data_IF_841954049931
#
_entry.id   IF_841954049931
#
_cell.length_a   1.000
_cell.length_b   1.000
_cell.length_c   1.000
_cell.angle_alpha   90.00
_cell.angle_beta   90.00
_cell.angle_gamma   90.00
#
_symmetry.space_group_name_H-M   'P 1'
#
loop_
_entity.id
_entity.type
_entity.pdbx_description
1 polymer ?
#
# COMPACT_ATOMS: atom_id res chain seq x y z
N UNK A 1 4.87 -18.02 13.26
CA UNK A 1 6.35 -17.27 12.79
C UNK A 1 5.52 -16.14 11.73
N UNK A 2 4.73 -16.73 10.63
CA UNK A 2 4.48 -15.80 9.38
C UNK A 2 3.62 -14.57 9.60
N UNK A 3 2.58 -15.09 10.32
CA UNK A 3 1.14 -14.62 10.57
C UNK A 3 1.36 -13.70 11.55
N UNK A 4 2.44 -13.48 13.04
CA UNK A 4 2.83 -12.84 13.87
C UNK A 4 3.58 -11.78 13.22
N UNK A 5 4.35 -11.96 12.12
CA UNK A 5 4.84 -11.07 11.57
C UNK A 5 4.38 -10.40 10.93
N UNK A 6 3.10 -10.56 9.78
CA UNK A 6 2.48 -9.76 9.40
C UNK A 6 1.68 -9.15 10.22
N UNK A 7 0.94 -9.61 11.12
CA UNK A 7 0.43 -8.87 12.19
C UNK A 7 0.97 -8.06 12.96
N UNK A 8 1.96 -8.12 13.39
CA UNK A 8 3.37 -7.21 14.17
C UNK A 8 3.57 -6.01 12.98
N UNK A 9 3.25 -6.45 11.53
CA UNK A 9 3.61 -5.27 10.32
C UNK A 9 2.18 -4.56 10.44
N UNK A 10 1.41 -4.92 10.50
CA UNK A 10 -0.57 -4.12 10.02
C UNK A 10 -0.21 -3.39 11.41
N UNK A 11 -0.12 -3.57 12.43
CA UNK A 11 -0.06 -3.22 13.62
C UNK A 11 1.06 -1.70 13.61
N UNK A 12 2.33 -2.28 13.05
CA UNK A 12 3.14 -0.87 12.86
C UNK A 12 2.73 -0.01 11.82
N UNK A 13 1.70 -0.36 10.62
CA UNK A 13 1.36 0.51 9.99
C UNK A 13 0.18 0.99 10.52
N UNK A 14 -0.66 0.65 10.95
CA UNK A 14 -1.75 1.59 11.47
C UNK A 14 -1.09 2.44 12.71
N UNK A 15 -0.46 2.01 13.64
CA UNK A 15 0.02 3.26 14.24
C UNK A 15 0.74 4.42 13.68
N UNK A 16 1.36 3.90 12.36
CA UNK A 16 2.15 5.16 11.56
C UNK A 16 0.79 5.68 11.16
N UNK A 17 0.27 5.33 10.02
CA UNK A 17 -0.63 5.90 9.40
C UNK A 17 -2.05 7.07 10.58
N UNK A 18 -2.03 6.51 12.32
CA UNK A 18 -2.42 6.87 12.94
C UNK A 18 -1.57 8.17 13.40
N UNK A 19 0.00 8.30 13.57
CA UNK A 19 0.51 9.41 13.70
C UNK A 19 0.40 10.42 12.68
N UNK A 20 0.25 9.72 10.80
CA UNK A 20 0.58 11.03 10.01
C UNK A 20 -0.74 11.84 9.76
N UNK A 21 -2.05 10.79 10.40
CA UNK A 21 -3.48 11.56 10.51
C UNK A 21 -3.49 12.33 11.36
N UNK A 22 -2.77 12.32 13.06
CA UNK A 22 -2.86 13.31 14.41
C UNK A 22 -1.92 14.67 14.00
N UNK A 23 -0.60 14.10 13.19
CA UNK A 23 0.23 15.44 12.53
C UNK A 23 -0.66 16.36 11.46
N UNK A 24 -1.30 15.43 10.59
CA UNK A 24 -2.33 16.63 9.67
C UNK A 24 -3.35 17.24 9.95
N UNK A 25 -4.08 16.68 11.42
CA UNK A 25 -4.87 17.42 12.15
C UNK A 25 -4.14 18.70 12.90
N UNK A 26 -3.03 18.06 13.50
CA UNK A 26 -2.34 19.33 14.19
C UNK A 26 -2.01 20.34 13.54
N UNK A 27 -1.69 20.15 12.28
CA UNK A 27 -1.39 21.16 11.31
C UNK A 27 -2.38 21.74 10.35
N UNK A 28 -3.78 21.61 11.05
CA UNK A 28 -5.04 22.14 10.76
C UNK A 28 -5.57 21.27 9.20
N UNK A 29 -5.17 20.28 8.72
CA UNK A 29 -5.77 19.64 8.21
C UNK A 29 -7.37 19.26 8.13
N UNK A 30 -8.23 19.36 6.97
CA UNK A 30 -9.88 18.88 7.41
C UNK A 30 -9.76 17.84 7.11
N UNK A 31 -9.90 16.69 7.82
CA UNK A 31 -10.65 15.62 7.68
C UNK A 31 -11.85 15.00 7.57
N UNK A 32 -13.02 15.49 6.51
CA UNK A 32 -14.01 14.80 6.74
C UNK A 32 -14.27 13.57 7.17
N UNK A 33 -14.45 13.05 8.18
CA UNK A 33 -15.03 12.05 8.30
C UNK A 33 -16.39 11.84 8.25
N UNK A 34 -17.46 11.29 7.67
CA UNK A 34 -18.98 11.19 8.04
C UNK A 34 -19.52 9.99 7.05
N UNK A 35 -18.79 8.83 7.41
CA UNK A 35 -19.64 7.81 6.80
C UNK A 35 -21.42 7.31 6.34
N UNK A 36 -22.02 8.21 7.14
CA UNK A 36 -23.40 8.26 7.03
C UNK A 36 -23.78 9.19 5.37
N UNK A 37 -23.11 10.47 5.92
CA UNK A 37 -23.16 11.44 4.50
C UNK A 37 -22.46 10.60 2.95
N UNK A 38 -21.37 9.94 3.28
CA UNK A 38 -20.19 9.44 2.12
C UNK A 38 -19.89 8.24 3.06
N UNK A 39 -21.17 6.89 2.13
CA UNK A 39 -20.38 5.69 2.64
C UNK A 39 -19.05 5.04 1.85
N UNK A 40 -18.27 5.97 0.96
CA UNK A 40 -16.96 5.36 0.70
C UNK A 40 -16.42 5.93 1.89
N UNK A 41 -16.01 6.92 2.47
CA UNK A 41 -15.46 7.12 3.97
C UNK A 41 -15.11 5.32 4.55
N UNK A 42 -16.45 5.27 4.75
CA UNK A 42 -16.19 3.89 5.17
C UNK A 42 -15.32 2.41 4.67
N UNK A 43 -14.83 2.64 3.66
CA UNK A 43 -14.07 1.42 2.45
C UNK A 43 -12.61 2.47 3.06
N UNK A 44 -12.23 3.20 3.32
CA UNK A 44 -11.13 4.07 3.09
C UNK A 44 -10.23 2.81 4.47
N UNK A 45 -10.35 2.54 4.94
CA UNK A 45 -9.89 1.57 5.95
C UNK A 45 -9.69 -0.20 5.05
N UNK A 46 -10.31 -0.22 4.26
CA UNK A 46 -10.32 -1.31 3.65
C UNK A 46 -8.99 -1.14 2.53
N UNK A 47 -9.29 -0.01 2.07
CA UNK A 47 -8.24 0.15 1.09
C UNK A 47 -6.26 0.90 1.63
N UNK A 48 -6.73 1.19 2.58
CA UNK A 48 -5.53 1.15 3.60
C UNK A 48 -5.04 -0.24 4.06
N UNK A 49 -5.89 -1.36 4.29
CA UNK A 49 -5.71 -2.81 4.59
C UNK A 49 -4.95 -3.12 3.32
N UNK A 50 -5.75 -3.24 2.17
CA UNK A 50 -5.38 -4.20 0.96
C UNK A 50 -3.81 -3.24 0.33
N UNK A 51 -3.67 -1.95 0.56
CA UNK A 51 -2.09 -1.40 0.00
C UNK A 51 -0.99 -2.04 1.31
N UNK A 52 -1.83 -1.96 2.50
CA UNK A 52 -0.25 -2.70 3.94
C UNK A 52 -0.15 -4.01 3.76
N UNK A 53 -1.32 -4.75 3.14
CA UNK A 53 -1.09 -6.25 2.46
C UNK A 53 -0.15 -6.44 1.17
N UNK A 54 -0.48 -5.13 0.27
CA UNK A 54 0.39 -5.40 -0.63
C UNK A 54 1.69 -4.72 -0.52
N UNK A 55 2.39 -4.22 0.18
CA UNK A 55 3.23 -3.78 1.07
C UNK A 55 3.81 -4.96 1.49
N UNK A 56 3.76 -5.66 2.77
CA UNK A 56 4.21 -6.57 3.30
C UNK A 56 4.35 -7.78 1.95
N UNK A 57 3.29 -7.63 1.19
CA UNK A 57 3.98 -8.82 0.02
C UNK A 57 4.95 -8.81 -0.59
N UNK A 58 5.72 -7.41 -1.06
CA UNK A 58 6.23 -6.77 -1.81
C UNK A 58 7.69 -7.00 -0.64
N UNK A 59 7.50 -7.15 0.22
CA UNK A 59 8.79 -7.18 1.33
C UNK A 59 8.82 -8.27 1.50
N UNK A 60 8.14 -9.43 1.59
CA UNK A 60 8.85 -10.59 1.51
C UNK A 60 9.06 -11.10 0.15
N UNK A 61 8.31 -10.71 -0.61
CA UNK A 61 8.90 -10.82 -2.26
C UNK A 61 10.72 -10.70 -2.43
N UNK A 62 10.65 -9.25 -1.98
CA UNK A 62 12.05 -8.45 -2.05
C UNK A 62 13.54 -9.21 -1.47
N UNK A 63 12.74 -9.69 -0.18
CA UNK A 63 13.60 -10.35 0.97
C UNK A 63 13.94 -11.97 0.66
N UNK A 64 13.50 -12.77 -0.21
CA UNK A 64 14.00 -13.47 -1.18
C UNK A 64 15.65 -13.40 -1.91
N UNK A 65 15.39 -11.93 -2.50
CA UNK A 65 16.73 -11.65 -3.08
C UNK A 65 17.77 -11.41 -2.06
N UNK A 66 17.74 -11.11 -0.60
CA UNK A 66 18.62 -10.48 0.16
C UNK A 66 19.27 -12.02 0.89
N UNK A 67 20.54 -11.77 1.17
CA UNK A 67 21.43 -12.53 1.68
C UNK A 67 20.98 -12.91 3.31
N UNK A 68 21.13 -11.29 3.62
CA UNK A 68 21.06 -11.17 5.29
C UNK A 68 19.38 -10.36 5.39
N UNK A 69 19.37 -9.83 6.46
CA UNK A 69 18.24 -9.14 7.00
C UNK A 69 18.71 -7.89 6.56
N UNK A 70 20.20 -7.27 7.10
CA UNK A 70 20.33 -5.75 6.39
C UNK A 70 20.45 -5.67 4.80
N UNK A 71 20.83 -6.53 4.40
CA UNK A 71 20.73 -6.95 2.33
C UNK A 71 19.21 -6.36 1.86
N UNK A 72 18.51 -6.92 2.80
CA UNK A 72 16.58 -7.11 2.54
C UNK A 72 16.14 -5.61 2.52
N UNK A 73 16.14 -5.01 3.70
CA UNK A 73 16.24 -3.58 4.08
C UNK A 73 16.74 -2.46 3.01
N UNK A 74 18.09 -2.68 2.66
CA UNK A 74 18.68 -2.02 1.48
C UNK A 74 18.63 -1.85 0.39
N UNK A 75 17.90 -3.60 0.05
CA UNK A 75 17.18 -3.19 -1.56
C UNK A 75 16.00 -2.87 -1.24
N UNK A 76 14.75 -3.29 0.26
CA UNK A 76 13.71 -2.68 -0.40
C UNK A 76 13.87 -1.13 -0.37
N UNK A 77 14.71 -0.28 0.95
CA UNK A 77 14.88 1.31 0.74
C UNK A 77 15.57 1.68 -0.78
N UNK A 78 16.15 0.78 -1.67
CA UNK A 78 16.39 1.24 -3.17
C UNK A 78 15.21 1.48 -4.24
N UNK A 79 14.29 0.00 -3.56
CA UNK A 79 12.83 -0.20 -4.55
C UNK A 79 12.07 1.20 -4.09
N UNK A 80 11.52 1.52 -2.64
CA UNK A 80 11.13 2.04 -2.00
C UNK A 80 11.00 3.43 -3.08
N UNK A 81 12.32 4.03 -3.19
CA UNK A 81 13.08 5.66 -3.80
C UNK A 81 11.80 5.42 -4.87
N UNK A 82 12.34 4.55 -6.01
CA UNK A 82 11.49 4.83 -7.81
C UNK A 82 10.22 4.58 -7.31
N UNK A 83 9.51 3.62 -6.39
CA UNK A 83 8.03 3.50 -6.29
C UNK A 83 7.27 4.71 -5.70
N UNK A 84 8.03 6.09 -4.78
CA UNK A 84 7.62 7.18 -4.55
C UNK A 84 6.91 7.85 -5.69
N UNK A 85 7.43 7.81 -7.02
CA UNK A 85 7.55 8.66 -8.36
C UNK A 85 6.17 7.89 -8.86
N UNK A 86 6.43 6.39 -8.82
CA UNK A 86 5.37 5.91 -9.66
C UNK A 86 3.94 5.52 -8.89
N UNK A 87 3.87 5.89 -7.64
CA UNK A 87 2.54 5.63 -6.93
C UNK A 87 2.26 7.47 -6.98
N UNK A 88 2.43 8.30 -7.79
CA UNK A 88 2.14 9.44 -7.82
C UNK A 88 2.56 10.27 -6.25
N UNK A 89 3.05 10.22 -5.75
CA UNK A 89 3.58 10.52 -4.26
C UNK A 89 3.92 12.19 -4.19
N UNK A 90 5.33 11.96 -4.68
CA UNK A 90 5.97 12.68 -4.96
C UNK A 90 6.51 13.87 -6.30
N UNK A 91 5.68 12.75 -7.57
CA UNK A 91 5.39 13.57 -8.68
C UNK A 91 3.79 13.03 -9.21
N UNK A 92 3.23 14.20 -9.36
CA UNK A 92 2.10 13.58 -10.20
C UNK A 92 1.88 12.67 -12.01
N UNK A 93 0.88 11.56 -11.64
CA UNK A 93 1.54 10.68 -12.92
C UNK A 93 0.66 11.30 -13.59
N UNK A 94 0.73 12.64 -14.02
CA UNK A 94 0.64 13.27 -15.55
C UNK A 94 2.00 13.89 -15.60
N UNK A 95 3.05 13.79 -14.97
CA UNK A 95 4.21 14.40 -15.42
C UNK A 95 5.21 13.12 -15.56
N UNK A 96 4.87 11.76 -15.33
CA UNK A 96 5.46 11.07 -16.04
C UNK A 96 5.48 10.26 -17.24
N UNK A 97 6.21 9.88 -17.67
CA UNK A 97 6.65 9.62 -19.36
C UNK A 97 5.64 8.49 -19.68
N UNK A 98 5.14 7.95 -21.23
CA UNK A 98 4.09 7.38 -20.97
C UNK A 98 4.28 5.64 -20.39
N UNK A 99 5.29 5.21 -20.30
CA UNK A 99 5.68 3.70 -19.96
C UNK A 99 5.25 3.62 -18.37
N UNK A 100 5.97 4.60 -17.86
CA UNK A 100 6.14 4.82 -15.94
C UNK A 100 4.39 5.41 -15.61
N UNK A 101 3.57 5.66 -16.60
CA UNK A 101 2.35 6.11 -16.07
C UNK A 101 1.17 4.79 -16.49
N UNK A 102 1.98 4.28 -17.73
CA UNK A 102 0.87 3.23 -17.68
C UNK A 102 0.84 1.85 -16.28
N UNK A 103 2.60 1.96 -16.41
CA UNK A 103 2.70 1.16 -15.12
C UNK A 103 2.25 1.39 -13.79
N UNK A 104 2.28 3.35 -13.54
CA UNK A 104 1.56 3.60 -12.76
C UNK A 104 -0.11 3.31 -12.05
N UNK A 105 -0.73 3.82 -13.57
CA UNK A 105 -2.45 3.58 -13.73
C UNK A 105 -2.85 2.34 -13.58
N UNK A 106 -1.93 1.08 -13.22
CA UNK A 106 -2.09 -0.41 -13.32
C UNK A 106 -1.51 -0.89 -11.65
N UNK A 107 -0.60 -0.32 -10.98
CA UNK A 107 0.07 -0.78 -10.13
C UNK A 107 -0.80 -0.58 -9.00
N UNK A 108 -1.21 -1.60 -8.21
CA UNK A 108 -1.89 -1.10 -7.15
C UNK A 108 -1.56 -0.66 -6.06
N UNK A 109 -0.73 -0.33 -5.43
CA UNK A 109 -0.30 0.81 -4.34
C UNK A 109 -0.62 1.87 -5.17
N UNK A 110 -0.37 2.29 -6.29
CA UNK A 110 -0.88 3.58 -6.81
C UNK A 110 -2.46 3.61 -7.07
N UNK A 111 -3.31 2.87 -7.45
CA UNK A 111 -4.49 3.28 -7.60
C UNK A 111 -5.45 3.06 -5.65
N UNK A 112 -4.62 2.16 -4.58
CA UNK A 112 -4.97 2.20 -3.34
C UNK A 112 -4.66 3.32 -3.01
N UNK A 113 -3.53 4.75 -2.86
CA UNK A 113 -3.08 5.90 -2.40
C UNK A 113 -4.17 6.86 -3.76
N UNK A 114 -4.10 6.56 -5.23
CA UNK A 114 -5.44 7.29 -6.10
C UNK A 114 -6.61 7.13 -5.15
N UNK A 115 -7.61 5.87 -4.76
CA UNK A 115 -8.80 6.17 -4.15
C UNK A 115 -8.83 6.66 -3.13
N UNK A 116 -8.12 6.37 -2.09
CA UNK A 116 -7.86 6.90 -0.58
C UNK A 116 -7.93 8.78 -1.32
N UNK A 117 -7.27 9.38 -1.54
CA UNK A 117 -7.09 10.86 -1.90
C UNK A 117 -8.40 11.12 -2.75
N UNK A 118 -9.10 10.51 -3.48
CA UNK A 118 -9.92 10.72 -4.52
C UNK A 118 -11.28 10.87 -3.30
N UNK A 119 -11.38 10.28 -2.78
CA UNK A 119 -12.69 10.38 -1.45
C UNK A 119 -12.05 11.07 -0.04
N UNK A 120 -10.76 11.38 0.25
CA UNK A 120 -11.00 11.92 1.21
C UNK A 120 -10.51 13.63 1.03
N UNK A 121 -9.66 13.56 0.17
CA UNK A 121 -9.43 15.08 -0.63
C UNK A 121 -10.16 15.35 -0.99
N UNK A 122 -10.68 15.38 -2.19
CA UNK A 122 -11.74 15.32 -3.22
C UNK A 122 -13.00 15.03 -2.70
N UNK A 123 -13.78 14.48 -1.89
CA UNK A 123 -14.93 14.14 -1.60
C UNK A 123 -15.44 13.54 -2.45
N UNK A 124 -15.13 12.68 -3.18
CA UNK A 124 -15.69 11.76 -4.68
C UNK A 124 -16.43 10.34 -3.57
N UNK A 125 -17.67 10.32 -3.93
CA UNK A 125 -18.38 9.27 -3.50
C UNK A 125 -17.97 7.71 -3.76
N UNK A 126 -18.37 6.79 -4.02
CA UNK A 126 -18.37 5.45 -3.86
C UNK A 126 -17.85 5.14 -5.36
N UNK A 127 -18.27 6.17 -6.40
CA UNK A 127 -17.64 5.90 -7.62
C UNK A 127 -15.95 5.64 -7.91
N UNK A 128 -15.44 6.65 -7.24
CA UNK A 128 -13.68 6.30 -6.62
C UNK A 128 -13.36 4.56 -6.64
N UNK A 129 -13.97 4.13 -5.65
CA UNK A 129 -13.64 3.02 -5.12
C UNK A 129 -13.85 1.67 -5.65
N UNK A 130 -15.34 1.55 -6.20
CA UNK A 130 -15.74 0.60 -7.04
C UNK A 130 -15.20 -0.21 -7.85
N UNK A 131 -14.85 0.76 -9.04
CA UNK A 131 -14.05 -0.12 -10.40
C UNK A 131 -12.31 -0.36 -9.43
N UNK A 132 -12.33 0.16 -8.24
CA UNK A 132 -10.52 -0.30 -8.69
C UNK A 132 -10.86 -1.42 -7.31
N UNK A 133 -11.29 -1.45 -6.46
CA UNK A 133 -11.67 -2.72 -5.49
C UNK A 133 -11.24 -3.65 -5.46
N UNK A 134 -11.79 -4.33 -6.52
CA UNK A 134 -11.79 -6.04 -7.06
C UNK A 134 -10.40 -5.67 -7.30
N UNK A 135 -9.72 -5.37 -7.96
CA UNK A 135 -8.19 -5.24 -8.65
C UNK A 135 -7.26 -5.61 -7.72
N UNK A 136 -7.64 -4.09 -6.86
CA UNK A 136 -6.86 -3.88 -5.44
C UNK A 136 -6.87 -4.97 -4.95
N UNK A 137 -7.79 -5.64 -4.47
CA UNK A 137 -7.88 -6.88 -3.42
C UNK A 137 -7.41 -8.10 -4.31
N UNK A 138 -7.37 -8.39 -5.50
CA UNK A 138 -7.10 -9.31 -6.36
C UNK A 138 -5.06 -9.17 -6.34
N UNK A 139 -4.75 -8.32 -6.57
CA UNK A 139 -3.51 -8.26 -6.73
C UNK A 139 -2.96 -8.28 -5.31
N UNK A 140 -3.69 -7.47 -4.33
CA UNK A 140 -3.30 -7.93 -2.93
C UNK A 140 -3.11 -9.29 -2.70
N UNK A 141 -3.97 -9.91 -2.96
CA UNK A 141 -4.10 -11.13 -2.28
C UNK A 141 -2.86 -11.97 -3.24
N UNK A 142 -2.80 -11.95 -4.53
CA UNK A 142 -1.19 -12.69 -5.21
C UNK A 142 -0.18 -12.56 -5.07
N UNK A 143 -0.37 -10.91 -4.45
CA UNK A 143 1.14 -10.03 -4.13
C UNK A 143 1.65 -10.94 -2.91
N UNK A 144 0.57 -10.54 -1.70
CA UNK A 144 0.75 -10.97 -0.55
C UNK A 144 0.60 -13.20 -0.42
N UNK A 145 -0.28 -13.76 -1.25
CA UNK A 145 0.11 -15.13 -1.60
C UNK A 145 1.37 -15.61 -1.58
N UNK A 146 1.57 -15.00 -2.58
CA UNK A 146 3.14 -14.95 -3.37
C UNK A 146 4.27 -14.85 -2.46
N UNK A 147 4.17 -13.43 -1.54
CA UNK A 147 5.97 -13.48 -0.59
C UNK A 147 5.50 -14.47 -0.05
N UNK A 148 3.86 -15.07 0.73
CA UNK A 148 3.86 -15.97 2.28
C UNK A 148 4.29 -16.95 1.12
N UNK A 149 4.29 -17.46 0.47
CA UNK A 149 4.57 -18.54 -0.49
C UNK A 149 6.13 -18.69 -0.60
N UNK A 150 7.10 -17.62 -0.56
CA UNK A 150 8.77 -17.30 -1.02
C UNK A 150 8.98 -17.57 0.38
N UNK A 151 8.35 -17.00 1.75
CA UNK A 151 8.93 -17.00 2.54
C UNK A 151 8.78 -18.50 3.17
N UNK A 152 7.63 -19.16 2.85
CA UNK A 152 7.99 -21.11 3.08
C UNK A 152 8.85 -21.78 2.96
N UNK A 153 8.94 -21.21 1.12
CA UNK A 153 9.99 -21.99 0.18
C UNK A 153 11.22 -21.58 1.23
N UNK A 154 11.83 -20.01 1.65
CA UNK A 154 12.99 -20.23 2.32
C UNK A 154 13.21 -21.01 3.73
N UNK A 155 12.06 -20.80 4.38
CA UNK A 155 12.15 -21.64 5.58
C UNK A 155 12.36 -23.09 5.75
N UNK A 156 11.95 -23.83 4.46
CA UNK A 156 12.02 -25.47 3.72
C UNK A 156 13.68 -25.24 3.61
N UNK A 157 14.27 -24.88 2.99
CA UNK A 157 16.18 -24.46 2.67
C UNK A 157 16.70 -24.64 3.83
N UNK A 158 16.41 -24.14 4.86
CA UNK A 158 17.27 -23.91 5.87
C UNK A 158 17.39 -24.55 7.14
N UNK A 159 16.06 -25.70 6.98
CA UNK A 159 16.28 -26.75 7.82
C UNK A 159 16.25 -28.20 7.12
#
# INVERSE_FOLDING_TARGET
LLIGKTLSGLLWLAISALVCVLYGLAWGARISWDPLANPAHALVPVLMLLGALTSVGMGLIISMAAKTAKGASGLATAISWPLMFITGIWLPKWMLPEPLRALADYFPLTMAVDAIREVMVFGKGMEAILPVLPWLAGAAAIIYGLGALAYKLVLRRSL
#
